data_IF_286453499819
#
_entry.id   IF_286453499819
#
_cell.length_a   1.000
_cell.length_b   1.000
_cell.length_c   1.000
_cell.angle_alpha   90.00
_cell.angle_beta   90.00
_cell.angle_gamma   90.00
#
_symmetry.space_group_name_H-M   'P 1'
#
loop_
_entity.id
_entity.type
_entity.pdbx_description
1 polymer ?
#
# COMPACT_ATOMS: atom_id res chain seq x y z
N UNK A 1 26.09 -15.40 10.51
CA UNK A 1 24.73 -14.65 9.36
C UNK A 1 23.53 -15.33 9.00
N UNK A 2 23.46 -16.78 8.45
CA UNK A 2 22.41 -17.55 8.50
C UNK A 2 21.95 -17.93 10.23
N UNK A 3 22.08 -17.81 11.61
CA UNK A 3 21.34 -17.78 12.09
C UNK A 3 20.31 -17.14 12.39
N UNK A 4 20.90 -15.30 12.35
CA UNK A 4 19.87 -14.28 12.65
C UNK A 4 18.19 -14.47 11.71
N UNK A 5 18.61 -15.31 10.56
CA UNK A 5 17.41 -15.44 9.72
C UNK A 5 16.49 -16.38 10.26
N UNK A 6 16.91 -17.00 11.69
CA UNK A 6 15.84 -18.30 12.43
C UNK A 6 15.17 -17.13 13.02
N UNK A 7 14.81 -15.79 13.02
CA UNK A 7 13.98 -15.15 13.38
C UNK A 7 13.18 -14.48 12.32
N UNK A 8 11.55 -14.86 12.25
CA UNK A 8 10.97 -14.94 11.63
C UNK A 8 10.53 -13.51 11.10
N UNK A 9 10.32 -12.26 11.72
CA UNK A 9 10.56 -11.13 12.13
C UNK A 9 11.79 -10.26 10.98
N UNK A 10 12.49 -10.80 10.86
CA UNK A 10 13.69 -10.12 10.57
C UNK A 10 13.55 -10.96 9.08
N UNK A 11 13.46 -12.18 9.39
CA UNK A 11 13.18 -12.89 7.56
C UNK A 11 12.16 -11.89 6.59
N UNK A 12 10.99 -12.18 7.18
CA UNK A 12 9.68 -11.00 6.37
C UNK A 12 10.08 -9.83 6.06
N UNK A 13 10.81 -8.90 6.97
CA UNK A 13 11.45 -7.82 6.62
C UNK A 13 12.90 -8.17 5.78
N UNK A 14 13.48 -8.36 5.71
CA UNK A 14 14.72 -9.05 4.71
C UNK A 14 13.91 -9.37 3.47
N UNK A 15 13.51 -9.88 3.26
CA UNK A 15 12.23 -10.50 1.93
C UNK A 15 11.65 -9.37 1.57
N UNK A 16 10.82 -8.68 2.54
CA UNK A 16 10.49 -6.93 2.08
C UNK A 16 11.49 -6.54 1.44
N UNK A 17 12.70 -5.84 2.11
CA UNK A 17 13.53 -5.03 1.56
C UNK A 17 13.91 -5.93 -0.30
N UNK A 18 14.40 -7.01 0.06
CA UNK A 18 14.98 -7.94 -1.65
C UNK A 18 13.66 -7.42 -2.17
N UNK A 19 12.28 -7.46 -2.24
CA UNK A 19 11.55 -7.29 -2.51
C UNK A 19 11.61 -5.44 -3.20
N UNK A 20 11.69 -4.68 -2.98
CA UNK A 20 11.69 -3.59 -3.24
C UNK A 20 13.23 -3.02 -3.65
N UNK A 21 14.19 -3.70 -3.25
CA UNK A 21 15.37 -3.89 -4.29
C UNK A 21 15.46 -4.21 -5.05
N UNK A 22 14.56 -5.14 -5.87
CA UNK A 22 14.02 -6.01 -7.15
C UNK A 22 13.06 -5.15 -7.98
N UNK A 23 12.63 -4.32 -7.19
CA UNK A 23 11.46 -3.76 -7.88
C UNK A 23 12.45 -2.44 -8.45
N UNK A 24 13.41 -1.79 -7.37
CA UNK A 24 14.01 -0.82 -8.06
C UNK A 24 15.18 -0.93 -9.72
N UNK A 25 15.39 -2.25 -9.28
CA UNK A 25 16.44 -2.43 -10.59
C UNK A 25 15.63 -3.25 -11.53
N UNK A 26 14.42 -3.75 -11.68
CA UNK A 26 14.04 -4.43 -12.64
C UNK A 26 12.66 -3.43 -13.45
N UNK A 27 12.54 -2.40 -12.33
CA UNK A 27 10.87 -1.74 -13.15
C UNK A 27 9.91 -2.38 -13.34
N UNK A 28 9.85 -3.84 -13.28
CA UNK A 28 8.62 -4.56 -13.51
C UNK A 28 7.04 -4.45 -12.71
N UNK A 29 6.42 -3.97 -13.79
CA UNK A 29 5.19 -3.83 -13.30
C UNK A 29 4.20 -5.45 -12.32
N UNK A 30 4.60 -6.56 -12.89
CA UNK A 30 4.03 -7.63 -11.78
C UNK A 30 5.22 -7.57 -10.23
N UNK A 31 6.21 -7.00 -10.41
CA UNK A 31 7.09 -7.27 -9.25
C UNK A 31 6.14 -5.79 -8.51
N UNK A 32 6.19 -5.17 -8.82
CA UNK A 32 5.83 -3.16 -8.59
C UNK A 32 4.71 -4.29 -7.44
N UNK A 33 3.60 -4.67 -8.21
CA UNK A 33 2.21 -5.10 -8.20
C UNK A 33 2.48 -6.13 -6.44
N UNK A 34 3.13 -7.18 -6.73
CA UNK A 34 3.59 -7.81 -5.39
C UNK A 34 4.38 -7.25 -4.20
N UNK A 35 5.27 -6.35 -4.66
CA UNK A 35 5.89 -5.91 -3.49
C UNK A 35 4.67 -4.63 -2.87
N UNK A 36 3.96 -3.96 -3.87
CA UNK A 36 2.48 -3.46 -2.93
C UNK A 36 1.61 -4.70 -2.13
N UNK A 37 1.63 -5.28 -2.58
CA UNK A 37 0.53 -6.82 -1.89
C UNK A 37 0.97 -7.01 -0.63
N UNK A 38 2.64 -7.10 -1.22
CA UNK A 38 3.01 -7.79 0.21
C UNK A 38 3.54 -6.46 1.66
N UNK A 39 3.90 -5.54 1.74
CA UNK A 39 3.96 -4.24 1.69
C UNK A 39 2.40 -4.17 2.94
N UNK A 40 1.16 -4.39 2.05
CA UNK A 40 -0.60 -4.86 2.77
C UNK A 40 -0.51 -5.33 3.86
N UNK A 41 0.19 -6.86 3.52
CA UNK A 41 0.48 -7.84 4.44
C UNK A 41 1.14 -8.13 5.30
N UNK A 42 2.18 -6.82 5.19
CA UNK A 42 3.10 -6.96 6.60
C UNK A 42 2.62 -7.01 7.79
N UNK A 43 2.03 -5.48 8.09
CA UNK A 43 1.23 -5.38 9.69
C UNK A 43 0.15 -6.93 9.94
N UNK A 44 -0.47 -7.55 9.18
CA UNK A 44 -0.88 -8.72 9.49
C UNK A 44 -0.30 -9.84 9.53
N UNK A 45 1.02 -10.04 8.98
CA UNK A 45 2.05 -11.09 8.79
C UNK A 45 2.68 -10.87 10.76
N UNK A 46 2.95 -9.53 10.80
CA UNK A 46 3.27 -8.96 11.98
C UNK A 46 2.95 -9.58 13.44
N UNK A 47 1.25 -9.44 12.92
CA UNK A 47 0.52 -9.35 14.01
C UNK A 47 0.14 -10.94 14.51
N UNK A 48 0.23 -11.54 13.70
CA UNK A 48 0.32 -12.99 13.54
C UNK A 48 1.10 -13.72 14.25
N UNK A 49 2.42 -13.15 14.40
CA UNK A 49 3.64 -13.59 14.77
C UNK A 49 3.81 -13.14 15.85
N UNK A 50 3.14 -11.76 16.21
CA UNK A 50 2.94 -11.58 17.76
C UNK A 50 2.34 -12.33 18.43
N UNK A 51 1.08 -12.56 17.77
CA UNK A 51 -0.22 -13.27 18.62
C UNK A 51 0.42 -14.88 19.00
N UNK A 52 1.65 -15.76 18.12
CA UNK A 52 2.30 -16.86 18.23
C UNK A 52 3.21 -16.74 18.93
N UNK A 53 3.70 -15.98 19.01
CA UNK A 53 5.27 -15.86 20.19
C UNK A 53 5.04 -15.27 21.13
N UNK A 54 4.44 -13.98 21.65
CA UNK A 54 4.38 -13.49 22.70
C UNK A 54 3.66 -13.92 23.79
N UNK A 55 4.42 -13.36 25.20
CA UNK A 55 2.67 -13.97 26.29
C UNK A 55 1.69 -13.56 26.57
N UNK A 56 1.63 -12.52 26.03
CA UNK A 56 -0.21 -12.22 25.95
C UNK A 56 -0.82 -12.63 24.69
N UNK A 57 0.08 -12.87 23.53
CA UNK A 57 -0.73 -13.68 22.37
C UNK A 57 -0.93 -14.99 22.82
N UNK A 58 -0.18 -16.01 23.58
CA UNK A 58 -0.23 -17.07 24.49
C UNK A 58 -1.52 -17.15 24.77
N UNK A 59 -1.63 -16.11 25.82
CA UNK A 59 -2.46 -16.04 26.93
C UNK A 59 -3.80 -15.81 26.23
N UNK A 60 -4.33 -15.18 25.06
CA UNK A 60 -5.08 -14.96 24.77
C UNK A 60 -5.73 -16.38 23.59
N UNK A 61 -4.85 -16.43 23.16
CA UNK A 61 -5.31 -18.18 22.60
C UNK A 61 -5.86 -18.92 23.97
N UNK A 62 -4.78 -19.31 24.41
CA UNK A 62 -5.38 -20.37 25.53
C UNK A 62 -6.36 -20.25 26.06
N UNK A 63 -7.54 -18.69 26.28
CA UNK A 63 -8.55 -17.96 26.66
C UNK A 63 -9.57 -18.53 25.51
N UNK A 64 -9.22 -18.57 24.46
CA UNK A 64 -10.18 -18.34 23.53
C UNK A 64 -9.99 -19.92 23.00
N UNK A 65 -11.91 -20.12 22.97
CA UNK A 65 -12.43 -21.77 22.36
C UNK A 65 -12.09 -21.48 20.92
N UNK A 66 -12.12 -22.43 20.39
CA UNK A 66 -12.19 -22.62 18.97
C UNK A 66 -13.04 -21.79 18.31
N UNK A 67 -14.29 -21.66 19.01
CA UNK A 67 -15.91 -21.48 18.29
C UNK A 67 -15.51 -19.71 18.13
N UNK A 68 -14.76 -18.86 19.19
CA UNK A 68 -15.05 -17.62 19.56
C UNK A 68 -13.90 -17.01 18.47
N UNK A 69 -13.02 -18.15 18.11
CA UNK A 69 -11.67 -17.67 16.99
C UNK A 69 -12.48 -17.77 15.86
N UNK A 70 -13.27 -18.81 15.19
CA UNK A 70 -14.16 -19.08 14.16
C UNK A 70 -14.94 -17.75 13.96
N UNK A 71 -15.65 -17.05 14.83
CA UNK A 71 -16.77 -16.08 14.93
C UNK A 71 -15.78 -14.31 14.67
N UNK A 72 -14.31 -14.47 15.15
CA UNK A 72 -13.81 -13.65 15.44
C UNK A 72 -13.20 -13.26 13.21
N UNK A 73 -12.85 -14.60 13.32
CA UNK A 73 -12.66 -14.85 11.91
C UNK A 73 -13.44 -13.87 11.38
N UNK A 74 -14.90 -15.05 11.12
CA UNK A 74 -15.73 -14.74 10.09
C UNK A 74 -16.08 -12.47 9.86
N UNK A 75 -16.00 -12.37 11.42
CA UNK A 75 -16.88 -10.96 11.54
C UNK A 75 -15.22 -10.18 11.35
N UNK A 76 -14.08 -10.25 11.28
CA UNK A 76 -13.06 -9.62 10.76
C UNK A 76 -12.84 -9.91 9.05
N UNK A 77 -13.24 -10.89 8.27
CA UNK A 77 -13.35 -10.94 6.69
C UNK A 77 -14.73 -10.60 6.29
N UNK A 78 -15.82 -10.37 6.93
CA UNK A 78 -16.77 -9.95 6.48
C UNK A 78 -16.50 -8.38 6.93
N UNK A 79 -16.03 -7.76 7.80
CA UNK A 79 -15.91 -6.75 8.05
C UNK A 79 -14.47 -5.95 6.97
N UNK A 80 -13.73 -6.38 6.93
CA UNK A 80 -12.85 -6.54 6.16
C UNK A 80 -13.06 -6.34 4.52
N UNK A 81 -14.18 -7.15 4.13
CA UNK A 81 -14.64 -7.41 2.79
C UNK A 81 -15.33 -6.08 2.43
N UNK A 82 -16.05 -5.81 3.26
CA UNK A 82 -17.30 -4.62 3.38
C UNK A 82 -16.55 -3.22 2.60
N UNK A 83 -15.31 -3.13 4.26
CA UNK A 83 -14.33 -1.94 3.86
C UNK A 83 -13.67 -2.05 2.79
N UNK A 84 -13.31 -3.33 2.14
CA UNK A 84 -12.71 -3.53 0.61
C UNK A 84 -13.07 -2.97 -0.34
N UNK A 85 -14.65 -3.70 -0.71
CA UNK A 85 -15.01 -3.21 -1.55
C UNK A 85 -15.14 -1.23 -1.76
N UNK A 86 -16.03 -0.59 -0.32
CA UNK A 86 -16.07 0.68 -0.54
C UNK A 86 -15.12 1.51 -0.52
N UNK A 87 -13.40 1.00 0.19
CA UNK A 87 -12.37 1.54 -0.42
C UNK A 87 -12.24 1.92 -2.24
N UNK A 88 -12.23 0.55 -2.74
CA UNK A 88 -11.97 0.43 -3.72
C UNK A 88 -12.47 1.46 -4.82
N UNK A 89 -13.83 0.95 -4.42
CA UNK A 89 -15.07 1.75 -5.26
C UNK A 89 -14.82 3.55 -4.77
N UNK A 90 -14.06 3.79 -3.85
CA UNK A 90 -14.06 5.78 -3.50
C UNK A 90 -12.88 6.09 -4.11
N UNK A 91 -11.64 4.84 -3.88
CA UNK A 91 -10.60 5.55 -4.57
C UNK A 91 -10.67 5.24 -6.72
N UNK A 92 -11.72 4.81 -7.31
CA UNK A 92 -11.38 4.41 -8.48
C UNK A 92 -12.99 5.90 -8.71
N UNK A 93 -13.73 5.76 -8.04
CA UNK A 93 -14.45 7.24 -8.49
C UNK A 93 -13.96 7.91 -8.00
N UNK A 94 -13.23 8.08 -7.18
CA UNK A 94 -11.93 9.94 -6.98
C UNK A 94 -11.27 10.04 -8.53
N UNK A 95 -10.77 8.70 -8.88
CA UNK A 95 -9.62 8.96 -9.69
C UNK A 95 -10.23 9.27 -11.37
N UNK A 96 -11.15 8.64 -11.38
CA UNK A 96 -11.77 8.70 -12.91
C UNK A 96 -12.53 8.95 -13.14
N UNK A 97 -13.71 9.35 -11.94
CA UNK A 97 -14.70 10.02 -12.09
C UNK A 97 -16.22 9.45 -12.71
N UNK A 98 -16.04 8.08 -12.68
CA UNK A 98 -17.32 6.71 -12.85
C UNK A 98 -17.32 5.88 -11.93
N UNK A 99 -18.47 5.51 -12.09
CA UNK A 99 -18.56 3.96 -11.83
C UNK A 99 -17.66 2.91 -11.85
N UNK A 100 -17.20 2.58 -9.89
CA UNK A 100 -16.37 1.37 -10.26
C UNK A 100 -16.68 -0.31 -11.11
N UNK A 101 -17.87 -0.04 -11.09
CA UNK A 101 -18.51 -1.27 -11.93
C UNK A 101 -18.12 -1.49 -12.94
N UNK A 102 -17.56 -0.29 -13.80
CA UNK A 102 -16.80 -0.17 -15.12
C UNK A 102 -15.45 -0.69 -15.32
N UNK A 103 -14.82 -0.89 -14.23
CA UNK A 103 -13.37 -1.03 -14.02
C UNK A 103 -13.85 -2.85 -13.21
N UNK A 104 -14.59 -3.24 -13.59
CA UNK A 104 -14.29 -4.71 -13.39
C UNK A 104 -13.03 -5.68 -12.39
N UNK A 105 -12.11 -5.73 -13.43
CA UNK A 105 -10.32 -6.43 -12.90
C UNK A 105 -9.92 -5.68 -11.86
N UNK A 106 -9.62 -4.20 -11.96
CA UNK A 106 -8.91 -3.16 -11.22
C UNK A 106 -10.21 -3.18 -9.94
N UNK A 107 -10.99 -3.04 -9.91
CA UNK A 107 -12.00 -3.34 -9.19
C UNK A 107 -11.59 -4.22 -7.96
N UNK A 108 -11.48 -5.15 -8.32
CA UNK A 108 -11.61 -6.90 -7.56
C UNK A 108 -10.40 -7.09 -7.27
N UNK A 109 -9.28 -6.75 -7.64
CA UNK A 109 -7.69 -6.69 -7.68
C UNK A 109 -7.29 -5.35 -6.09
N UNK A 110 -8.07 -3.99 -6.47
CA UNK A 110 -7.54 -3.33 -5.35
C UNK A 110 -8.45 -3.95 -4.40
N UNK A 111 -9.54 -4.12 -4.18
CA UNK A 111 -10.16 -4.52 -3.19
C UNK A 111 -9.39 -5.80 -2.39
N UNK A 112 -8.89 -6.63 -3.18
CA UNK A 112 -8.41 -7.47 -2.54
C UNK A 112 -6.77 -8.04 -2.14
N UNK A 113 -5.92 -7.02 -3.09
CA UNK A 113 -4.61 -6.60 -2.82
C UNK A 113 -4.00 -5.70 -2.40
N UNK A 114 -4.91 -4.58 -2.44
CA UNK A 114 -4.57 -3.07 -2.20
C UNK A 114 -5.30 -2.45 -1.04
N UNK A 115 -6.30 -3.25 -0.53
CA UNK A 115 -7.35 -2.94 0.60
C UNK A 115 -6.14 -2.93 1.89
N UNK A 116 -5.31 -3.46 2.21
CA UNK A 116 -4.53 -3.21 3.27
C UNK A 116 -3.65 -1.82 3.21
N UNK A 117 -3.20 -1.95 1.97
CA UNK A 117 -2.55 -0.48 2.08
C UNK A 117 -3.98 0.80 2.55
N UNK A 118 -4.77 1.10 1.69
CA UNK A 118 -6.12 1.96 1.99
C UNK A 118 -6.25 1.74 3.51
N UNK A 119 -6.38 0.54 4.54
CA UNK A 119 -6.92 0.67 5.64
C UNK A 119 -5.24 1.10 6.75
N UNK A 120 -4.06 0.78 6.48
CA UNK A 120 -3.08 1.02 7.29
C UNK A 120 -2.26 1.90 7.17
N UNK A 121 -2.45 2.44 5.48
CA UNK A 121 -1.74 3.54 5.08
C UNK A 121 -2.10 4.72 4.91
N UNK A 122 -3.43 5.01 5.23
CA UNK A 122 -4.15 6.40 5.28
C UNK A 122 -3.09 7.58 5.73
N UNK A 123 -3.31 8.41 5.04
CA UNK A 123 -2.42 10.04 5.88
C UNK A 123 -2.92 10.09 7.20
N UNK A 124 -3.80 9.58 7.75
CA UNK A 124 -4.05 10.41 9.39
C UNK A 124 -3.07 8.93 9.84
N UNK A 125 -2.92 7.80 9.76
CA UNK A 125 -2.47 6.92 10.49
C UNK A 125 -0.65 7.16 10.49
N UNK A 126 -0.36 7.37 8.91
CA UNK A 126 1.62 7.68 8.77
C UNK A 126 1.55 9.31 9.22
N UNK A 127 0.39 10.12 9.72
CA UNK A 127 0.40 10.97 10.21
C UNK A 127 0.93 11.29 11.70
N UNK A 128 0.15 10.09 12.41
CA UNK A 128 0.48 9.57 13.67
C UNK A 128 1.39 8.96 14.03
N UNK A 129 2.03 8.15 13.29
CA UNK A 129 3.82 7.69 13.21
C UNK A 129 4.69 8.35 13.02
N UNK A 130 4.51 9.60 12.16
CA UNK A 130 5.30 10.83 11.93
C UNK A 130 5.39 11.86 13.44
N UNK A 131 4.14 11.93 14.21
CA UNK A 131 4.17 12.37 15.26
C UNK A 131 4.37 11.87 16.55
N UNK A 132 4.93 10.54 16.54
CA UNK A 132 5.09 9.82 17.58
C UNK A 132 6.43 9.71 17.04
N UNK A 133 7.12 9.66 16.27
CA UNK A 133 8.89 9.75 16.12
C UNK A 133 9.04 11.00 16.61
N UNK A 134 8.12 12.02 16.11
CA UNK A 134 9.13 13.33 16.55
C UNK A 134 9.24 13.09 17.98
N UNK A 135 8.22 12.79 18.82
CA UNK A 135 8.00 12.85 20.16
C UNK A 135 8.80 12.18 20.86
N UNK A 136 9.15 11.02 20.12
CA UNK A 136 10.59 10.02 20.68
C UNK A 136 11.86 11.08 20.11
N UNK A 137 11.48 11.45 19.36
CA UNK A 137 13.44 11.87 18.98
C UNK A 137 13.26 13.08 19.95
N UNK A 138 12.43 14.12 20.24
CA UNK A 138 12.52 15.12 21.38
C UNK A 138 12.63 14.51 22.89
N UNK A 139 12.00 13.67 23.24
CA UNK A 139 12.63 12.81 24.41
C UNK A 139 13.75 12.19 24.66
N UNK A 140 14.69 11.78 22.95
CA UNK A 140 16.09 11.44 23.14
C UNK A 140 16.75 12.51 22.97
N UNK A 141 16.32 13.86 22.70
CA UNK A 141 17.25 14.55 22.17
C UNK A 141 17.48 15.64 23.81
N UNK A 142 16.36 15.03 25.06
CA UNK A 142 16.55 15.76 25.95
C UNK A 142 17.33 14.56 27.15
N UNK A 143 17.41 13.32 26.53
CA UNK A 143 18.06 12.50 27.30
C UNK A 143 19.58 12.48 27.25
N UNK A 144 19.71 12.22 25.73
CA UNK A 144 21.07 12.17 24.85
C UNK A 144 22.14 13.42 25.87
N UNK A 145 21.80 14.49 26.53
CA UNK A 145 22.83 15.25 27.10
C UNK A 145 22.87 14.79 28.21
N UNK A 146 22.16 14.40 28.92
CA UNK A 146 22.18 13.94 30.54
C UNK A 146 22.76 12.54 30.12
N UNK A 147 22.62 11.70 29.48
CA UNK A 147 23.91 10.20 29.40
C UNK A 147 25.20 10.80 29.39
N UNK A 148 25.48 11.91 28.86
CA UNK A 148 26.70 12.20 28.45
C UNK A 148 27.50 12.69 29.70
N UNK A 149 26.85 13.38 30.46
CA UNK A 149 27.19 13.99 31.91
C UNK A 149 27.17 12.60 33.24
N UNK A 150 26.38 11.42 32.96
CA UNK A 150 26.22 10.38 33.91
C UNK A 150 27.71 9.93 34.04
N UNK A 151 27.94 9.46 34.90
CA UNK A 151 29.38 8.68 35.17
C UNK A 151 29.32 6.88 34.63
N UNK A 152 29.29 6.88 33.30
CA UNK A 152 28.78 5.41 32.17
C UNK A 152 29.86 5.74 31.73
N UNK A 153 30.23 4.46 31.24
CA UNK A 153 31.65 4.35 30.51
C UNK A 153 30.81 4.77 28.99
N UNK A 154 31.71 5.29 28.59
CA UNK A 154 31.42 6.26 26.65
C UNK A 154 31.37 4.79 25.62
N UNK A 155 31.61 3.76 25.81
CA UNK A 155 31.23 2.77 25.44
C UNK A 155 29.79 1.91 25.59
N UNK A 156 29.38 2.53 26.09
CA UNK A 156 28.14 1.84 26.54
C UNK A 156 27.15 2.98 26.55
N UNK A 157 27.47 4.30 26.34
CA UNK A 157 26.71 5.67 25.89
C UNK A 157 26.68 5.66 24.21
N UNK A 158 27.89 5.78 23.69
CA UNK A 158 27.97 5.17 21.81
C UNK A 158 27.66 4.41 21.74
N UNK A 159 26.93 3.27 22.53
CA UNK A 159 26.75 1.94 21.85
C UNK A 159 24.75 2.40 21.78
N UNK A 160 24.38 2.61 22.82
CA UNK A 160 22.90 3.07 23.19
C UNK A 160 22.52 4.19 22.16
N UNK A 161 23.07 5.10 22.28
CA UNK A 161 22.64 6.01 21.17
C UNK A 161 23.30 5.19 19.26
N UNK A 162 23.99 4.62 18.82
CA UNK A 162 24.43 4.23 17.37
C UNK A 162 23.00 3.26 17.73
N UNK A 163 22.28 2.39 18.36
CA UNK A 163 21.86 1.91 18.24
C UNK A 163 20.38 2.39 18.17
N UNK A 164 19.81 3.45 18.89
CA UNK A 164 18.74 4.43 18.86
C UNK A 164 19.19 5.28 17.48
N UNK A 165 19.91 5.93 17.38
CA UNK A 165 19.88 6.41 15.81
C UNK A 165 19.90 5.60 14.50
N UNK A 166 20.07 3.96 14.46
CA UNK A 166 20.16 3.10 13.73
C UNK A 166 18.40 2.74 13.85
N UNK A 167 17.78 2.87 15.00
CA UNK A 167 16.48 2.70 14.94
C UNK A 167 15.36 3.72 14.17
N UNK A 168 16.24 4.70 14.88
CA UNK A 168 15.28 6.21 14.25
C UNK A 168 15.41 6.11 13.00
N UNK A 169 16.67 5.93 12.46
CA UNK A 169 16.83 6.41 11.01
C UNK A 169 16.02 5.02 9.85
N UNK A 170 15.88 3.88 10.59
CA UNK A 170 15.34 2.95 10.15
C UNK A 170 13.67 2.98 10.06
N UNK A 171 12.94 3.49 10.95
CA UNK A 171 11.71 3.54 11.52
C UNK A 171 11.29 4.88 9.82
N UNK A 172 12.21 6.37 10.40
CA UNK A 172 12.24 7.01 9.47
C UNK A 172 11.87 6.43 8.07
N UNK A 173 12.93 5.97 7.11
CA UNK A 173 13.37 5.41 6.47
C UNK A 173 11.87 4.76 5.54
N UNK A 174 11.41 3.62 6.50
CA UNK A 174 10.01 2.79 6.73
C UNK A 174 8.64 3.84 6.19
N UNK A 175 8.29 5.06 7.46
CA UNK A 175 7.95 5.91 7.31
C UNK A 175 7.63 6.50 5.95
N UNK A 176 8.90 6.84 5.43
CA UNK A 176 8.83 7.85 4.38
C UNK A 176 8.76 6.68 3.02
N UNK A 177 9.32 5.79 2.92
CA UNK A 177 8.96 4.73 2.02
C UNK A 177 7.02 5.05 1.81
N UNK A 178 6.64 4.16 2.96
CA UNK A 178 5.24 4.27 2.81
C UNK A 178 4.41 5.30 2.80
N UNK A 179 5.18 6.47 3.10
CA UNK A 179 4.16 7.73 2.68
C UNK A 179 4.51 8.11 0.94
N UNK A 180 5.29 7.85 0.58
CA UNK A 180 5.59 7.69 -1.13
C UNK A 180 4.72 7.09 -1.71
N UNK A 181 4.45 6.11 -0.84
CA UNK A 181 3.13 5.13 -1.80
C UNK A 181 2.29 5.87 -1.03
N UNK A 182 1.61 6.17 -0.74
CA UNK A 182 0.38 7.00 -0.16
C UNK A 182 0.18 8.18 -0.88
N UNK A 183 1.00 9.13 -1.49
CA UNK A 183 1.38 10.25 -2.12
C UNK A 183 0.62 9.98 -3.60
N UNK A 184 1.22 8.10 -3.96
CA UNK A 184 1.14 8.12 -5.53
C UNK A 184 0.26 7.23 -5.86
N UNK A 185 -0.39 6.99 -4.53
CA UNK A 185 -2.13 5.97 -4.99
C UNK A 185 -2.47 6.50 -6.18
N UNK A 186 -3.10 7.28 -6.66
CA UNK A 186 -3.93 7.84 -7.91
C UNK A 186 -3.11 7.39 -9.30
N UNK A 187 -2.15 8.26 -9.05
CA UNK A 187 -1.38 7.17 -10.42
C UNK A 187 -0.70 5.79 -10.34
N UNK A 188 -0.63 4.99 -9.45
CA UNK A 188 -0.41 3.85 -9.42
C UNK A 188 -2.21 3.18 -9.82
N UNK A 189 -3.03 3.51 -9.29
CA UNK A 189 -4.47 3.03 -9.68
C UNK A 189 -4.59 3.40 -11.05
N UNK A 190 -4.23 4.78 -12.05
CA UNK A 190 -4.31 4.78 -13.19
C UNK A 190 -3.42 3.91 -13.76
N UNK A 191 -2.44 3.78 -13.68
CA UNK A 191 -1.47 3.21 -14.50
C UNK A 191 -1.79 1.39 -14.43
N UNK A 192 -2.49 0.91 -13.39
CA UNK A 192 -3.04 -0.46 -13.03
C UNK A 192 -4.16 -0.70 -13.91
N UNK A 193 -5.63 0.42 -13.75
CA UNK A 193 -6.46 0.43 -14.94
C UNK A 193 -6.15 0.45 -16.17
N UNK A 194 -5.12 1.41 -16.77
CA UNK A 194 -4.23 1.59 -17.81
C UNK A 194 -3.93 -0.08 -18.75
N UNK A 195 -3.91 -1.06 -17.55
CA UNK A 195 -3.06 -1.88 -17.84
C UNK A 195 -4.10 -3.18 -18.49
N UNK A 196 -5.18 -2.91 -17.18
CA UNK A 196 -6.10 -3.76 -16.89
C UNK A 196 -7.55 -3.81 -17.53
N UNK A 197 -7.76 -2.64 -17.80
CA UNK A 197 -9.60 -2.31 -17.58
C UNK A 197 -9.47 -1.70 -19.03
N UNK A 198 -8.22 -0.79 -19.78
CA UNK A 198 -8.33 -0.17 -20.83
C UNK A 198 -8.26 -0.74 -21.62
N UNK A 199 -9.00 -0.98 -23.40
CA UNK A 199 -8.34 -1.41 -24.50
C UNK A 199 -7.83 -0.34 -25.23
N UNK A 200 -6.81 -0.24 -25.77
CA UNK A 200 -5.87 0.52 -26.48
C UNK A 200 -6.00 -0.11 -27.84
N UNK A 201 -6.76 -1.12 -28.62
CA UNK A 201 -7.19 -1.41 -29.85
C UNK A 201 -8.34 -0.68 -30.29
N UNK A 202 -9.60 0.27 -29.74
CA UNK A 202 -10.47 1.16 -29.59
C UNK A 202 -11.03 1.16 -31.39
N UNK A 203 -11.80 1.09 -32.00
CA UNK A 203 -13.11 1.20 -33.14
C UNK A 203 -13.43 2.55 -33.35
N UNK A 204 -13.00 3.65 -32.35
CA UNK A 204 -13.53 5.11 -32.31
C UNK A 204 -13.07 5.40 -33.22
N UNK A 205 -13.84 5.98 -34.36
CA UNK A 205 -13.43 6.56 -35.50
C UNK A 205 -13.69 8.44 -35.41
N UNK A 206 -14.07 9.25 -34.16
CA UNK A 206 -14.07 10.68 -34.14
C UNK A 206 -12.60 11.02 -33.83
N UNK A 207 -12.69 12.61 -34.02
CA UNK A 207 -11.41 13.32 -34.23
C UNK A 207 -10.81 12.77 -33.14
N UNK A 208 -11.30 13.00 -31.56
CA UNK A 208 -10.87 12.82 -30.43
C UNK A 208 -9.71 11.69 -30.27
N UNK A 209 -10.42 10.42 -30.97
CA UNK A 209 -9.72 8.70 -30.93
C UNK A 209 -8.50 8.81 -31.40
N UNK A 210 -8.09 10.00 -32.43
CA UNK A 210 -7.06 9.99 -33.05
C UNK A 210 -5.66 10.35 -31.75
N UNK A 211 -6.04 11.11 -30.80
CA UNK A 211 -5.14 11.80 -30.09
C UNK A 211 -5.31 10.46 -28.47
N UNK A 212 -6.08 9.49 -28.40
CA UNK A 212 -6.24 8.99 -27.39
C UNK A 212 -6.00 7.62 -27.39
N UNK A 213 -5.20 6.53 -26.49
CA UNK A 213 -4.27 5.72 -26.35
C UNK A 213 -4.75 4.48 -26.19
N UNK A 214 -6.00 4.78 -25.40
CA UNK A 214 -6.44 3.81 -24.73
C UNK A 214 -7.84 4.28 -24.43
N UNK A 215 -9.17 3.14 -24.02
CA UNK A 215 -10.64 3.58 -24.07
C UNK A 215 -11.23 2.56 -23.26
N UNK A 216 -11.68 3.23 -21.91
CA UNK A 216 -12.78 2.06 -21.24
C UNK A 216 -13.99 2.52 -21.76
N UNK A 217 -14.53 1.21 -21.38
CA UNK A 217 -16.24 0.77 -21.92
C UNK A 217 -17.13 1.12 -20.96
N UNK A 218 -18.22 2.89 -21.04
CA UNK A 218 -18.76 2.54 -20.02
C UNK A 218 -20.36 2.24 -20.49
N UNK A 219 -20.20 1.53 -21.37
CA UNK A 219 -21.96 1.55 -21.66
C UNK A 219 -22.26 2.10 -23.18
N UNK A 220 -22.84 1.19 -24.34
CA UNK A 220 -23.65 1.66 -25.31
C UNK A 220 -22.13 2.76 -26.24
N UNK A 221 -22.26 3.40 -26.59
CA UNK A 221 -21.19 4.59 -27.07
C UNK A 221 -20.55 5.10 -26.41
N UNK A 222 -20.85 5.09 -24.89
CA UNK A 222 -20.34 5.75 -24.05
C UNK A 222 -18.68 5.26 -23.52
N UNK A 223 -17.74 5.80 -23.37
CA UNK A 223 -16.35 5.65 -23.17
C UNK A 223 -15.86 6.72 -22.45
N UNK A 224 -14.85 6.46 -21.49
CA UNK A 224 -13.76 7.29 -20.65
C UNK A 224 -12.80 7.26 -21.85
N UNK A 225 -11.74 8.14 -22.48
CA UNK A 225 -11.04 7.99 -23.25
C UNK A 225 -9.60 8.45 -22.33
N UNK A 226 -8.44 8.06 -22.63
CA UNK A 226 -7.28 8.46 -22.09
C UNK A 226 -6.41 9.13 -23.24
N UNK A 227 -6.11 10.68 -23.24
CA UNK A 227 -5.34 11.29 -23.81
C UNK A 227 -3.94 11.48 -22.83
N UNK A 228 -2.74 11.08 -22.93
CA UNK A 228 -1.53 11.17 -22.44
C UNK A 228 -1.21 12.72 -22.44
N UNK A 229 -1.37 13.11 -23.36
CA UNK A 229 -0.81 14.52 -24.04
C UNK A 229 -1.80 15.58 -23.25
N UNK A 230 -2.95 15.42 -22.79
CA UNK A 230 -3.60 16.26 -21.53
C UNK A 230 -2.84 16.74 -20.29
N UNK A 231 -3.01 18.13 -20.08
CA UNK A 231 -2.66 18.25 -18.34
C UNK A 231 -2.80 16.99 -17.02
N UNK A 232 -1.98 17.24 -16.30
CA UNK A 232 -2.63 16.34 -15.15
C UNK A 232 -4.11 16.78 -14.99
N UNK A 233 -4.75 15.50 -14.44
CA UNK A 233 -5.84 15.38 -13.64
C UNK A 233 -7.01 15.87 -15.01
N UNK A 234 -6.89 15.83 -16.13
CA UNK A 234 -7.95 16.41 -17.23
C UNK A 234 -6.96 14.92 -18.48
N UNK A 235 -6.65 13.70 -17.79
CA UNK A 235 -6.23 12.49 -18.82
C UNK A 235 -7.31 11.92 -19.36
N UNK A 236 -8.48 11.99 -18.51
CA UNK A 236 -9.75 11.15 -18.38
C UNK A 236 -10.45 11.69 -18.71
N UNK A 237 -11.34 11.51 -20.10
CA UNK A 237 -12.48 12.70 -20.49
C UNK A 237 -13.34 11.58 -20.98
N UNK A 238 -15.00 11.67 -20.61
CA UNK A 238 -16.01 11.14 -21.03
C UNK A 238 -16.42 11.61 -22.13
N UNK A 239 -16.40 10.35 -23.62
CA UNK A 239 -16.37 10.61 -24.69
C UNK A 239 -17.76 9.76 -25.21
N UNK A 240 -18.31 10.05 -26.29
CA UNK A 240 -18.70 9.30 -26.91
C UNK A 240 -18.30 9.03 -28.61
N UNK A 241 -18.28 7.51 -28.84
CA UNK A 241 -17.91 6.71 -29.38
C UNK A 241 -18.81 6.49 -30.94
N UNK A 242 -18.34 6.94 -31.75
CA UNK A 242 -19.03 6.10 -33.00
C UNK A 242 -17.90 5.41 -33.53
N UNK A 243 -18.66 3.85 -33.28
CA UNK A 243 -18.09 2.69 -33.81
C UNK A 243 -17.74 2.49 -35.24
N UNK A 244 -16.57 2.23 -35.48
CA UNK A 244 -16.56 2.16 -37.18
C UNK A 244 -17.05 0.81 -37.31
N UNK A 245 -18.08 0.80 -38.33
CA UNK A 245 -19.01 -0.03 -39.05
C UNK A 245 -18.53 -1.04 -39.82
N UNK A 246 -17.88 -2.22 -39.32
CA UNK A 246 -17.40 -3.52 -40.17
C UNK A 246 -18.65 -4.35 -40.35
N UNK A 247 -19.29 -4.27 -41.58
CA UNK A 247 -19.65 -5.09 -42.51
C UNK A 247 -19.14 -6.72 -42.50
#
# INVERSE_FOLDING_TARGET
MLEKLKNPYIAFLAFWLLCIVTFMASQSGPIAAFTIFYTGLLPFIYIVLWISKSETGIKLRENAKNWHVAIGISWFVFGYAIYSQKWAAGIINDVFLVDAGNLGITYTLLAFLFTPFGMLYQDSIISGLWNSLIIVGMIWGGIFPILLILPIPFKKVAKIIGVSFLIIGLSSFFIGVVSNLALNKETLVQRFALWADFNSNHLCTDDWSKTTESVLFLGGNRVLAYQPQNPEGSQFTPETCNYAKSF
#
